data_IF_003725310088
#
_entry.id   IF_003725310088
#
_cell.length_a   1.000
_cell.length_b   1.000
_cell.length_c   1.000
_cell.angle_alpha   90.00
_cell.angle_beta   90.00
_cell.angle_gamma   90.00
#
_symmetry.space_group_name_H-M   'P 1'
#
loop_
_entity.id
_entity.type
_entity.pdbx_description
1 polymer ?
#
# COMPACT_ATOMS: atom_id res chain seq x y z
N UNK A 1 0.25 24.17 4.52
CA UNK A 1 1.45 23.54 4.07
C UNK A 1 1.66 23.54 3.02
N UNK A 2 2.42 23.66 2.29
CA UNK A 2 2.91 23.03 0.91
C UNK A 2 3.36 21.44 1.03
N UNK A 3 2.97 20.65 -0.10
CA UNK A 3 3.03 19.13 -0.21
C UNK A 3 3.63 18.64 -1.47
N UNK A 4 4.29 17.95 -1.41
CA UNK A 4 4.61 17.53 -2.89
C UNK A 4 4.65 15.87 -2.81
N UNK A 5 3.82 15.11 -4.03
CA UNK A 5 4.04 14.40 -4.18
C UNK A 5 4.36 13.84 -5.61
N UNK A 6 5.46 12.65 -5.17
CA UNK A 6 6.08 12.31 -5.96
C UNK A 6 5.33 11.17 -7.33
N UNK A 7 5.24 11.82 -8.24
CA UNK A 7 4.10 10.91 -9.43
C UNK A 7 2.64 11.36 -9.49
N UNK A 8 1.87 10.54 -10.38
CA UNK A 8 0.55 10.95 -10.47
C UNK A 8 0.12 9.46 -10.52
N UNK A 9 0.37 8.22 -9.43
CA UNK A 9 -0.72 7.16 -9.25
C UNK A 9 -1.31 7.79 -7.77
N UNK A 10 -2.49 6.36 -7.97
CA UNK A 10 -3.40 6.15 -7.60
C UNK A 10 -3.72 6.59 -5.89
N UNK A 11 -2.60 6.52 -5.64
CA UNK A 11 -2.34 6.58 -3.85
C UNK A 11 -1.79 8.10 -3.30
N UNK A 12 -0.53 8.54 -4.14
CA UNK A 12 -0.07 10.02 -3.91
C UNK A 12 -1.65 10.95 -4.37
N UNK A 13 -2.56 10.80 -5.48
CA UNK A 13 -3.31 11.24 -5.93
C UNK A 13 -4.24 11.20 -5.09
N UNK A 14 -5.12 10.35 -4.37
CA UNK A 14 -5.87 10.07 -3.63
C UNK A 14 -5.81 10.63 -2.20
N UNK A 15 -4.48 10.89 -1.69
CA UNK A 15 -3.75 11.84 -0.60
C UNK A 15 -3.83 13.35 -1.05
N UNK A 16 -3.39 13.47 -2.34
CA UNK A 16 -3.30 15.05 -2.64
C UNK A 16 -5.00 15.80 -2.87
N UNK A 17 -5.24 14.50 -2.79
CA UNK A 17 -6.92 15.03 -3.10
C UNK A 17 -7.54 15.48 -1.94
N UNK A 18 -7.55 14.96 -0.95
CA UNK A 18 -7.79 14.82 0.24
C UNK A 18 -7.14 16.58 0.89
N UNK A 19 -5.94 16.48 1.28
CA UNK A 19 -4.68 17.22 1.35
C UNK A 19 -5.51 18.87 0.77
N UNK A 20 -5.44 19.03 -0.47
CA UNK A 20 -5.96 20.22 -1.25
C UNK A 20 -7.64 20.62 -0.68
N UNK A 21 -8.27 19.60 -0.23
CA UNK A 21 -10.01 19.85 0.29
C UNK A 21 -9.54 20.52 1.30
N UNK A 22 -9.06 20.23 2.52
CA UNK A 22 -8.28 20.38 3.50
C UNK A 22 -7.58 21.65 3.52
N UNK A 23 -7.16 22.49 2.38
CA UNK A 23 -6.49 23.99 2.04
C UNK A 23 -5.38 23.96 2.13
N UNK A 24 -4.40 22.40 1.58
CA UNK A 24 -3.33 22.67 1.70
C UNK A 24 -2.41 22.86 0.10
N UNK A 25 -1.52 23.72 0.15
CA UNK A 25 -1.24 23.23 -1.40
C UNK A 25 -0.30 22.53 -2.00
N UNK A 26 -1.15 21.29 -3.00
CA UNK A 26 -0.22 19.99 -3.20
C UNK A 26 0.12 19.91 -4.87
N UNK A 27 1.40 20.11 -5.30
CA UNK A 27 2.30 19.64 -5.90
C UNK A 27 2.85 18.78 -6.59
N UNK A 28 2.78 17.65 -7.81
CA UNK A 28 3.12 16.66 -8.06
C UNK A 28 4.34 16.57 -9.16
N UNK A 29 5.15 16.37 -8.52
CA UNK A 29 7.05 16.17 -9.21
C UNK A 29 6.70 14.75 -10.14
N UNK A 30 6.93 14.94 -11.72
CA UNK A 30 6.69 14.38 -12.23
C UNK A 30 7.82 14.16 -13.38
N UNK A 31 8.32 12.98 -13.77
CA UNK A 31 9.65 13.23 -15.05
C UNK A 31 9.01 13.57 -15.77
N UNK A 32 10.15 14.31 -16.65
CA UNK A 32 9.89 15.56 -17.62
C UNK A 32 9.20 15.02 -18.79
N UNK A 33 9.20 13.75 -19.19
CA UNK A 33 8.80 13.45 -20.31
C UNK A 33 6.81 12.41 -19.98
N UNK A 34 6.71 12.96 -18.69
CA UNK A 34 5.40 12.71 -18.41
C UNK A 34 4.71 14.12 -17.49
N UNK A 35 5.41 15.22 -17.69
CA UNK A 35 4.84 16.48 -18.00
C UNK A 35 3.64 16.89 -18.58
N UNK A 36 4.34 16.91 -20.29
CA UNK A 36 3.40 17.28 -21.29
C UNK A 36 1.96 16.84 -21.61
N UNK A 37 2.15 15.12 -20.89
CA UNK A 37 0.69 14.60 -20.62
C UNK A 37 0.24 14.91 -19.18
N UNK A 38 0.10 15.61 -18.33
CA UNK A 38 -0.23 15.73 -17.02
C UNK A 38 -1.71 16.35 -17.78
N UNK A 39 -2.73 15.41 -17.05
CA UNK A 39 -4.20 16.54 -16.97
C UNK A 39 -3.88 17.57 -16.05
N UNK A 40 -4.72 18.50 -16.46
CA UNK A 40 -4.84 19.64 -15.73
C UNK A 40 -5.93 19.44 -14.34
N UNK A 41 -6.75 18.45 -14.40
CA UNK A 41 -7.35 17.97 -13.66
C UNK A 41 -8.04 16.45 -13.92
N UNK A 42 -8.13 16.07 -12.52
CA UNK A 42 -9.10 14.87 -12.64
C UNK A 42 -10.32 14.49 -11.84
N UNK A 43 -11.01 13.51 -12.33
CA UNK A 43 -12.65 13.33 -12.11
C UNK A 43 -12.37 12.48 -10.91
N UNK A 44 -12.95 12.83 -9.80
CA UNK A 44 -12.41 11.61 -8.23
C UNK A 44 -13.85 11.30 -8.31
N UNK A 45 -13.87 9.84 -7.95
CA UNK A 45 -14.91 9.13 -7.99
C UNK A 45 -14.68 8.12 -6.77
N UNK A 46 -14.67 8.94 -4.88
CA UNK A 46 -14.05 8.72 -3.99
C UNK A 46 -15.53 7.52 -3.02
N UNK A 47 -14.72 6.30 -2.55
CA UNK A 47 -15.50 6.24 -1.38
C UNK A 47 -15.07 5.94 0.02
N UNK A 48 -15.36 7.26 0.46
CA UNK A 48 -14.97 7.91 1.67
C UNK A 48 -15.45 7.40 2.81
N UNK A 49 -13.96 6.50 3.60
CA UNK A 49 -14.87 5.93 4.76
C UNK A 49 -14.23 6.34 5.95
N UNK A 50 -13.94 7.57 5.94
CA UNK A 50 -13.57 8.56 7.52
C UNK A 50 -14.66 8.73 7.84
N UNK A 51 -15.71 8.72 7.46
CA UNK A 51 -16.97 9.33 8.46
C UNK A 51 -17.85 8.45 8.75
N UNK A 52 -17.95 7.05 8.20
CA UNK A 52 -18.90 6.17 8.23
C UNK A 52 -17.80 5.12 7.84
N UNK A 53 -18.27 3.66 8.81
CA UNK A 53 -17.97 2.51 8.59
C UNK A 53 -18.28 1.80 6.53
N UNK A 54 -19.63 2.39 6.53
CA UNK A 54 -19.99 1.60 5.13
C UNK A 54 -19.13 2.54 3.80
N UNK A 55 -19.09 4.08 4.23
CA UNK A 55 -18.42 4.99 3.25
C UNK A 55 -19.75 6.37 2.65
N UNK A 56 -18.98 6.45 2.17
CA UNK A 56 -20.23 7.69 1.53
C UNK A 56 -19.19 7.94 0.04
N UNK A 57 -20.01 7.97 -1.09
CA UNK A 57 -20.01 8.15 -2.30
C UNK A 57 -19.77 9.70 -2.68
N UNK A 58 -18.31 10.06 -3.15
CA UNK A 58 -18.22 11.38 -3.66
C UNK A 58 -17.85 11.75 -4.75
N UNK A 59 -18.48 12.41 -5.79
CA UNK A 59 -17.72 12.69 -6.64
C UNK A 59 -17.84 14.58 -7.04
N UNK A 60 -16.10 14.25 -7.25
CA UNK A 60 -15.61 15.92 -7.66
C UNK A 60 -14.36 16.07 -8.33
N UNK A 61 -13.68 17.19 -8.27
CA UNK A 61 -12.85 17.04 -9.39
C UNK A 61 -11.24 17.69 -8.39
N UNK A 62 -10.17 17.33 -8.60
CA UNK A 62 -8.90 17.27 -8.29
C UNK A 62 -8.08 18.27 -9.70
N UNK A 63 -7.64 19.55 -8.78
CA UNK A 63 -6.84 19.98 -9.71
C UNK A 63 -5.37 19.65 -9.28
N UNK A 64 -4.84 19.56 -10.72
CA UNK A 64 -3.27 18.74 -10.79
C UNK A 64 -2.43 20.06 -10.87
N UNK A 65 -1.08 20.59 -10.19
CA UNK A 65 -0.58 21.21 -9.97
C UNK A 65 0.61 20.69 -9.90
N UNK A 66 2.11 21.06 -10.73
CA UNK A 66 2.73 20.71 -10.87
C UNK A 66 3.99 20.89 -10.07
N UNK A 67 4.98 20.36 -9.53
CA UNK A 67 6.47 21.06 -8.68
C UNK A 67 7.09 21.98 -10.19
N UNK A 68 7.66 22.63 -9.27
CA UNK A 68 8.69 23.11 -9.87
C UNK A 68 10.25 23.02 -9.29
N UNK A 69 10.85 22.88 -10.39
CA UNK A 69 12.88 22.67 -9.69
C UNK A 69 12.94 23.80 -8.62
N UNK A 70 13.56 23.06 -7.50
CA UNK A 70 14.65 24.34 -6.36
C UNK A 70 13.08 24.31 -5.57
N UNK A 71 12.48 23.27 -5.07
CA UNK A 71 11.57 24.10 -4.56
C UNK A 71 11.27 23.21 -3.27
N UNK A 72 11.15 24.23 -2.40
CA UNK A 72 10.95 23.37 -0.56
C UNK A 72 9.51 23.37 0.13
N UNK A 73 9.34 21.65 0.40
CA UNK A 73 8.10 21.55 0.98
C UNK A 73 7.93 21.01 2.06
N UNK A 74 6.93 21.38 2.80
CA UNK A 74 7.20 20.76 4.64
C UNK A 74 7.11 19.51 4.82
N UNK A 75 6.63 18.61 3.25
CA UNK A 75 6.24 17.12 3.10
C UNK A 75 6.39 16.55 1.82
N UNK A 76 6.58 16.00 1.67
CA UNK A 76 7.38 14.93 0.20
C UNK A 76 6.54 13.76 0.14
N UNK A 77 5.88 13.23 -0.23
CA UNK A 77 5.01 12.17 -0.42
C UNK A 77 5.77 11.26 -1.36
N UNK A 78 6.22 10.18 -1.08
CA UNK A 78 6.70 8.59 -1.61
C UNK A 78 5.94 7.59 -1.91
N UNK A 79 4.56 7.36 -3.02
CA UNK A 79 4.17 6.67 -3.05
C UNK A 79 4.44 5.88 -4.34
N UNK A 80 5.32 5.27 -4.12
CA UNK A 80 5.36 4.50 -5.64
C UNK A 80 5.30 3.13 -5.94
N UNK A 81 5.90 2.52 -6.53
CA UNK A 81 5.51 1.02 -6.67
C UNK A 81 6.74 0.02 -6.41
N UNK A 82 6.64 -1.09 -5.35
CA UNK A 82 7.44 -1.56 -4.68
C UNK A 82 9.02 -1.55 -5.52
N UNK A 83 10.36 -1.77 -5.41
CA UNK A 83 11.69 -1.78 -5.78
C UNK A 83 11.72 -0.74 -6.30
N UNK A 84 10.80 0.68 -6.29
CA UNK A 84 11.13 2.21 -6.98
C UNK A 84 11.47 3.25 -6.22
N UNK A 85 12.09 3.14 -4.86
CA UNK A 85 12.06 4.64 -3.93
C UNK A 85 13.32 4.70 -4.70
N UNK A 86 14.43 3.87 -4.88
CA UNK A 86 15.84 4.52 -5.03
C UNK A 86 15.81 5.89 -6.64
N UNK A 87 14.46 5.14 -7.66
CA UNK A 87 14.27 5.80 -8.18
C UNK A 87 13.60 7.31 -8.01
N UNK A 88 12.69 6.91 -7.93
CA UNK A 88 12.03 8.51 -6.75
C UNK A 88 12.89 9.07 -5.76
N UNK A 89 14.04 8.96 -4.87
CA UNK A 89 14.69 9.60 -4.94
C UNK A 89 16.02 10.67 -5.74
N UNK A 90 16.22 9.56 -6.57
CA UNK A 90 17.39 10.44 -7.61
C UNK A 90 16.09 11.75 -8.41
N UNK A 91 15.45 11.24 -8.49
CA UNK A 91 14.01 12.35 -9.38
C UNK A 91 14.02 13.51 -8.20
N UNK A 92 13.50 13.44 -6.97
CA UNK A 92 13.80 14.30 -6.36
C UNK A 92 14.76 15.12 -6.16
N UNK A 93 16.65 14.50 -5.89
CA UNK A 93 17.65 15.13 -6.20
C UNK A 93 17.79 15.56 -7.68
N UNK A 94 17.70 15.34 -8.74
CA UNK A 94 17.71 15.96 -9.77
C UNK A 94 16.98 17.02 -10.00
N UNK A 95 15.97 17.11 -9.66
CA UNK A 95 15.38 18.44 -9.45
C UNK A 95 15.34 19.45 -8.21
N UNK A 96 16.27 18.98 -7.49
CA UNK A 96 16.77 19.94 -6.03
C UNK A 96 15.39 19.46 -5.04
N UNK A 97 14.51 19.12 -5.23
CA UNK A 97 12.92 19.21 -4.10
C UNK A 97 13.96 19.16 -2.98
N UNK A 98 13.76 19.37 -1.68
CA UNK A 98 13.68 19.72 -0.33
C UNK A 98 12.35 19.34 0.21
N UNK A 99 12.87 18.32 1.32
CA UNK A 99 11.32 18.63 2.20
C UNK A 99 11.44 17.30 3.38
N UNK A 100 10.79 16.81 4.35
CA UNK A 100 10.46 15.41 4.95
C UNK A 100 9.87 14.83 4.19
N UNK A 101 10.22 13.90 3.77
CA UNK A 101 9.91 12.58 3.16
C UNK A 101 8.73 11.22 3.97
N UNK A 102 7.42 11.46 3.33
CA UNK A 102 6.49 9.88 4.10
C UNK A 102 6.34 8.97 2.88
N UNK A 103 7.09 7.80 3.19
CA UNK A 103 7.23 6.91 2.51
C UNK A 103 5.80 5.75 2.75
N UNK A 104 5.31 6.23 1.67
CA UNK A 104 3.67 5.46 1.27
C UNK A 104 4.07 4.17 0.65
N UNK A 105 5.12 3.62 0.60
CA UNK A 105 5.34 2.14 0.11
C UNK A 105 5.37 1.11 0.27
N UNK A 106 5.46 -0.05 -0.47
CA UNK A 106 5.31 -1.45 0.14
C UNK A 106 7.05 -1.73 0.03
N UNK A 107 7.82 -2.14 0.45
CA UNK A 107 9.39 -3.07 0.87
C UNK A 107 9.64 -3.74 1.53
N UNK A 108 10.36 -4.95 1.35
CA UNK A 108 10.92 -5.81 2.02
C UNK A 108 12.34 -5.34 2.07
N UNK A 109 12.96 -4.44 2.22
CA UNK A 109 14.25 -4.10 2.87
C UNK A 109 14.08 -3.75 4.28
N UNK A 110 15.07 -4.13 4.97
CA UNK A 110 15.56 -3.70 6.42
C UNK A 110 15.46 -1.86 6.25
N UNK A 111 15.58 -1.66 7.96
CA UNK A 111 15.74 -0.30 8.16
C UNK A 111 17.06 0.43 7.36
N UNK A 112 18.38 -0.21 7.73
CA UNK A 112 19.81 0.30 7.15
C UNK A 112 19.64 0.35 5.67
N UNK A 113 19.06 -0.89 4.84
CA UNK A 113 18.90 -0.84 3.45
C UNK A 113 18.15 0.83 3.45
N UNK A 114 17.10 0.93 4.20
CA UNK A 114 15.94 1.79 3.29
C UNK A 114 16.78 3.29 3.59
N UNK A 115 17.50 3.25 5.05
CA UNK A 115 18.38 4.55 5.11
C UNK A 115 19.54 4.57 3.79
N UNK A 116 20.04 3.83 3.92
CA UNK A 116 20.79 4.13 2.32
C UNK A 116 20.46 4.72 0.71
N UNK A 117 18.83 3.83 0.68
CA UNK A 117 18.06 4.21 -0.56
C UNK A 117 17.65 5.72 -0.61
N UNK A 118 17.31 6.32 1.19
CA UNK A 118 16.70 7.64 1.05
C UNK A 118 17.93 8.74 0.94
N UNK A 119 19.30 8.47 1.86
CA UNK A 119 20.48 9.01 1.44
C UNK A 119 19.92 9.92 3.10
N UNK A 120 20.46 11.15 2.76
CA UNK A 120 20.14 12.76 3.08
C UNK A 120 18.67 13.00 3.92
N UNK A 121 18.00 12.27 3.36
CA UNK A 121 16.63 13.08 3.64
C UNK A 121 16.19 12.43 4.70
N UNK A 122 15.61 13.59 6.15
CA UNK A 122 15.09 13.26 6.35
C UNK A 122 13.60 12.37 6.25
N UNK A 123 13.07 11.61 6.85
CA UNK A 123 11.97 10.70 6.42
C UNK A 123 11.25 10.11 7.98
N UNK A 124 10.07 9.65 7.14
CA UNK A 124 8.91 8.68 8.52
C UNK A 124 8.38 7.49 7.69
N UNK A 125 8.51 6.56 7.68
CA UNK A 125 7.71 5.31 7.25
C UNK A 125 6.32 5.54 7.98
N UNK A 126 5.13 5.01 6.78
CA UNK A 126 3.81 5.10 7.06
C UNK A 126 2.82 4.29 6.04
N UNK A 127 1.41 3.60 6.39
CA UNK A 127 1.25 2.96 5.43
C UNK A 127 -0.33 3.45 4.89
N UNK A 128 -0.08 3.79 3.59
CA UNK A 128 -1.90 4.56 3.46
C UNK A 128 -2.72 3.58 3.01
N UNK A 129 -3.77 3.81 4.74
CA UNK A 129 -4.93 2.54 3.80
C UNK A 129 -6.35 3.31 2.86
N UNK A 130 -5.52 3.56 1.70
CA UNK A 130 -6.40 3.71 0.57
C UNK A 130 -5.96 2.77 -0.19
N UNK A 131 -6.84 2.84 -1.32
CA UNK A 131 -6.82 1.96 -2.90
C UNK A 131 -7.44 2.12 -3.78
N UNK A 132 -7.00 1.86 -5.09
CA UNK A 132 -8.10 2.45 -6.09
C UNK A 132 -7.53 2.37 -7.64
N UNK A 133 -8.01 2.88 -8.89
CA UNK A 133 -7.54 2.56 -10.08
C UNK A 133 -7.53 4.04 -10.75
N UNK A 134 -6.07 4.39 -11.42
CA UNK A 134 -6.62 5.81 -12.49
C UNK A 134 -6.84 5.30 -13.85
N UNK A 135 -7.71 5.33 -14.41
CA UNK A 135 -7.79 5.61 -16.13
C UNK A 135 -8.62 6.51 -16.96
N UNK A 136 -7.58 6.84 -17.74
CA UNK A 136 -7.70 8.03 -18.01
C UNK A 136 -7.07 9.66 -17.57
N UNK A 137 -8.58 10.31 -17.49
CA UNK A 137 -8.63 11.37 -16.47
C UNK A 137 -9.79 11.04 -15.06
N UNK A 138 -10.06 9.41 -15.00
CA UNK A 138 -10.70 9.53 -13.67
C UNK A 138 -9.94 8.43 -12.40
N UNK A 139 -9.93 9.01 -11.33
CA UNK A 139 -9.54 8.32 -10.24
C UNK A 139 -10.77 7.58 -9.46
N UNK A 140 -10.84 6.58 -9.29
CA UNK A 140 -12.20 5.64 -8.56
C UNK A 140 -11.27 4.93 -7.37
N UNK A 141 -11.12 5.54 -5.98
CA UNK A 141 -10.40 5.57 -5.15
C UNK A 141 -11.39 4.89 -3.18
N UNK A 142 -11.05 4.34 -2.76
CA UNK A 142 -11.18 4.07 -1.25
C UNK A 142 -10.63 4.65 -0.95
N UNK A 143 -11.05 5.65 0.67
CA UNK A 143 -10.06 6.02 1.39
C UNK A 143 -10.79 5.26 3.06
N UNK A 144 -9.79 4.75 3.74
CA UNK A 144 -10.09 4.52 5.13
C UNK A 144 -10.11 5.60 6.24
N UNK A 145 -10.46 5.88 7.54
CA UNK A 145 -10.28 6.82 8.36
C UNK A 145 -9.09 7.29 9.04
N UNK A 146 -8.24 6.24 8.55
CA UNK A 146 -6.87 6.04 9.75
C UNK A 146 -4.85 5.63 8.38
N UNK A 147 -4.09 5.83 8.92
CA UNK A 147 -2.77 5.18 8.47
C UNK A 147 -2.19 5.01 9.15
N UNK A 148 -1.32 3.83 8.74
CA UNK A 148 -0.85 3.02 9.82
C UNK A 148 0.93 4.36 9.59
N UNK A 149 1.65 5.08 10.94
CA UNK A 149 2.37 5.45 10.96
C UNK A 149 3.52 5.43 11.97
N UNK A 150 4.77 5.39 11.46
CA UNK A 150 5.98 5.55 12.45
C UNK A 150 5.79 6.43 13.89
N UNK A 151 6.26 5.90 15.01
CA UNK A 151 6.12 6.91 15.90
C UNK A 151 7.71 7.64 15.70
N UNK A 152 7.05 8.63 16.60
CA UNK A 152 8.12 10.05 16.81
C UNK A 152 9.64 9.64 17.36
N UNK A 153 9.77 8.95 18.09
CA UNK A 153 10.86 8.11 18.34
C UNK A 153 11.27 7.38 17.51
N UNK A 154 11.50 6.91 16.53
CA UNK A 154 12.14 6.00 15.67
C UNK A 154 11.66 6.82 14.09
N UNK A 155 11.20 8.01 13.70
CA UNK A 155 11.32 8.93 12.61
C UNK A 155 12.29 9.71 12.82
N UNK A 156 12.80 9.53 11.53
CA UNK A 156 13.84 10.93 10.83
C UNK A 156 13.57 12.42 10.91
N UNK A 157 12.30 12.45 10.83
CA UNK A 157 11.80 13.51 10.74
C UNK A 157 11.41 14.75 11.90
N UNK A 158 12.05 16.27 11.99
CA UNK A 158 11.81 17.06 12.78
C UNK A 158 10.53 17.76 13.44
N UNK A 159 9.58 17.68 12.19
CA UNK A 159 8.38 18.29 11.56
C UNK A 159 7.19 17.49 12.47
N UNK A 160 7.50 16.20 13.30
CA UNK A 160 6.27 15.05 13.84
C UNK A 160 4.78 15.75 14.21
N UNK A 161 4.87 16.81 15.05
CA UNK A 161 3.58 17.51 14.96
C UNK A 161 2.89 17.84 13.72
N UNK A 162 3.66 18.48 12.86
CA UNK A 162 3.02 19.33 12.00
C UNK A 162 2.28 18.25 11.04
N UNK A 163 3.22 17.19 10.79
CA UNK A 163 2.47 15.91 10.05
C UNK A 163 1.28 15.48 10.74
N UNK A 164 1.37 15.62 12.08
CA UNK A 164 -0.31 14.81 12.65
C UNK A 164 -1.30 15.73 12.64
N UNK A 165 -0.89 17.32 12.25
CA UNK A 165 -1.44 17.72 12.09
C UNK A 165 -2.30 18.42 11.13
N UNK A 166 -0.98 18.04 10.18
CA UNK A 166 -1.68 17.82 8.11
C UNK A 166 -2.67 16.71 8.07
N UNK A 167 -2.42 15.26 8.98
CA UNK A 167 -3.42 14.38 8.91
C UNK A 167 -4.64 14.66 9.39
N UNK A 168 -4.90 14.97 11.01
CA UNK A 168 -6.06 15.82 11.23
C UNK A 168 -6.96 17.04 10.48
N UNK A 169 -6.23 17.39 10.01
CA UNK A 169 -6.81 18.54 8.85
C UNK A 169 -7.48 17.86 7.92
N UNK A 170 -7.13 16.54 7.23
CA UNK A 170 -7.80 16.01 6.16
C UNK A 170 -8.56 14.77 7.07
N UNK A 171 -9.27 14.56 8.16
CA UNK A 171 -10.01 13.95 9.16
C UNK A 171 -9.19 12.65 9.16
N UNK A 172 -8.00 11.98 9.06
CA UNK A 172 -7.13 10.76 8.97
C UNK A 172 -6.48 10.81 10.47
N UNK A 173 -7.18 9.48 10.72
CA UNK A 173 -6.78 8.90 12.39
C UNK A 173 -4.95 8.59 12.25
N UNK A 174 -4.40 8.70 12.91
CA UNK A 174 -2.93 7.59 13.09
C UNK A 174 -2.98 6.47 13.81
N UNK A 175 -2.56 4.91 13.25
CA UNK A 175 -2.34 3.67 14.07
C UNK A 175 -1.70 3.72 14.09
N UNK A 176 -0.15 3.16 15.45
CA UNK A 176 0.83 3.44 15.14
C UNK A 176 1.40 2.07 15.39
N UNK A 177 1.87 1.57 14.71
CA UNK A 177 2.08 -0.38 14.97
C UNK A 177 3.96 -0.20 16.24
N UNK A 178 3.95 -1.67 16.62
CA UNK A 178 5.03 -1.54 17.57
C UNK A 178 6.38 -1.32 16.57
N UNK A 179 6.41 -1.48 15.37
CA UNK A 179 7.72 -1.33 14.41
C UNK A 179 6.89 -1.48 13.28
N UNK A 180 7.05 0.07 12.38
CA UNK A 180 6.84 0.17 11.13
C UNK A 180 7.36 -0.97 9.94
N UNK A 181 8.39 -0.74 9.94
CA UNK A 181 9.34 -1.72 8.97
C UNK A 181 8.76 -3.46 9.78
N UNK A 182 8.77 -4.00 10.36
CA UNK A 182 8.40 -5.63 10.54
C UNK A 182 6.50 -5.61 10.11
N UNK A 183 5.92 -4.06 10.28
CA UNK A 183 4.83 -3.92 10.18
C UNK A 183 4.33 -3.85 8.70
N UNK A 184 4.86 -3.02 8.13
CA UNK A 184 5.07 -3.28 6.51
C UNK A 184 5.41 -5.08 6.51
N UNK A 185 6.23 -5.74 6.42
CA UNK A 185 6.57 -6.86 6.15
C UNK A 185 5.60 -7.71 6.07
N UNK A 186 4.52 -7.81 7.12
CA UNK A 186 3.68 -8.34 8.18
C UNK A 186 2.33 -8.53 7.02
N UNK A 187 2.31 -6.83 6.48
CA UNK A 187 1.70 -6.75 5.29
C UNK A 187 1.62 -7.25 4.43
N UNK A 188 2.69 -7.02 3.73
CA UNK A 188 3.06 -7.98 2.43
C UNK A 188 3.08 -9.18 2.73
N UNK A 189 3.94 -10.10 3.45
CA UNK A 189 3.42 -11.32 3.62
C UNK A 189 2.11 -11.86 3.66
N UNK A 190 0.98 -11.74 4.69
CA UNK A 190 -0.82 -11.73 4.60
C UNK A 190 -1.30 -11.47 3.15
N UNK A 191 -0.24 -10.24 2.21
CA UNK A 191 -0.90 -10.09 1.00
C UNK A 191 -0.70 -10.88 0.11
N UNK A 192 0.67 -11.85 0.28
CA UNK A 192 1.51 -12.68 -0.74
C UNK A 192 0.34 -14.00 -0.36
N UNK A 193 -0.26 -14.57 0.54
CA UNK A 193 -0.76 -15.32 0.49
C UNK A 193 -2.50 -15.36 0.26
N UNK A 194 -3.05 -13.96 0.23
CA UNK A 194 -4.18 -13.48 -0.27
C UNK A 194 -3.88 -13.98 -1.81
N UNK A 195 -3.06 -12.93 -2.40
CA UNK A 195 -2.87 -13.09 -4.21
C UNK A 195 -2.24 -14.49 -4.79
N UNK A 196 -1.36 -15.08 -3.59
CA UNK A 196 -1.06 -16.45 -4.50
C UNK A 196 -2.56 -17.13 -4.05
N UNK A 197 -3.32 -16.95 -3.23
CA UNK A 197 -4.60 -17.67 -3.14
C UNK A 197 -5.96 -17.52 -4.66
N UNK A 198 -5.54 -16.10 -4.23
CA UNK A 198 -6.49 -15.45 -5.23
C UNK A 198 -6.01 -15.77 -6.68
N UNK A 199 -4.89 -16.10 -7.20
CA UNK A 199 -4.40 -16.49 -8.85
C UNK A 199 -5.16 -18.17 -8.86
N UNK A 200 -5.57 -19.26 -8.10
CA UNK A 200 -5.96 -20.39 -8.41
C UNK A 200 -7.51 -20.15 -8.85
N UNK A 201 -7.88 -18.84 -8.44
CA UNK A 201 -9.46 -18.27 -8.95
C UNK A 201 -9.70 -18.05 -10.22
N UNK A 202 -8.51 -17.97 -11.07
CA UNK A 202 -8.86 -17.44 -12.25
C UNK A 202 -7.11 -16.81 -13.12
N UNK A 203 -7.45 -15.98 -14.12
CA UNK A 203 -6.35 -15.71 -14.66
C UNK A 203 -6.00 -14.05 -13.65
N UNK A 204 -4.36 -14.01 -13.83
CA UNK A 204 -3.89 -12.95 -12.69
C UNK A 204 -4.10 -11.53 -13.87
N UNK A 205 -4.20 -12.03 -15.36
CA UNK A 205 -4.42 -10.62 -15.86
C UNK A 205 -5.60 -9.65 -15.43
N UNK A 206 -6.48 -10.36 -14.85
CA UNK A 206 -7.84 -9.78 -14.27
C UNK A 206 -7.98 -9.96 -12.97
N UNK A 207 -7.34 -9.35 -12.41
CA UNK A 207 -7.24 -9.06 -10.96
C UNK A 207 -8.55 -8.90 -9.77
N UNK A 208 -9.19 -8.10 -10.60
CA UNK A 208 -10.72 -7.82 -9.91
C UNK A 208 -11.64 -8.56 -9.95
N UNK A 209 -11.55 -9.51 -11.24
CA UNK A 209 -12.21 -10.79 -11.34
C UNK A 209 -11.90 -12.09 -9.92
N UNK A 210 -10.76 -12.05 -9.93
CA UNK A 210 -10.01 -13.16 -8.88
C UNK A 210 -10.59 -12.56 -7.73
N UNK A 211 -10.32 -11.46 -7.40
CA UNK A 211 -10.81 -10.96 -5.65
C UNK A 211 -11.98 -11.08 -6.34
N UNK A 212 -13.02 -10.72 -6.79
CA UNK A 212 -14.50 -11.33 -6.77
C UNK A 212 -14.50 -12.70 -6.38
N UNK A 213 -14.04 -13.44 -6.94
CA UNK A 213 -14.38 -15.23 -7.15
C UNK A 213 -13.75 -15.40 -5.77
N UNK A 214 -12.34 -15.17 -4.89
CA UNK A 214 -11.88 -15.09 -4.24
C UNK A 214 -13.37 -14.99 -2.91
N UNK A 215 -13.34 -13.88 -3.10
CA UNK A 215 -14.77 -12.93 -2.00
C UNK A 215 -15.96 -13.57 -1.39
N UNK A 216 -16.58 -14.61 -2.42
CA UNK A 216 -17.53 -15.46 -3.02
C UNK A 216 -17.57 -16.84 -2.36
N UNK A 217 -16.41 -17.40 -2.38
CA UNK A 217 -16.08 -19.14 -1.80
C UNK A 217 -15.37 -19.07 -0.37
N UNK A 218 -16.48 -19.54 0.79
CA UNK A 218 -15.79 -20.04 1.74
C UNK A 218 -14.64 -20.92 1.76
N UNK A 219 -14.27 -21.59 1.16
CA UNK A 219 -13.94 -22.73 1.05
C UNK A 219 -12.19 -22.19 0.47
N UNK A 220 -12.07 -21.62 -0.48
CA UNK A 220 -11.11 -20.86 -1.29
C UNK A 220 -10.54 -19.74 0.09
N UNK A 221 -11.06 -19.02 0.67
CA UNK A 221 -10.69 -18.41 2.00
C UNK A 221 -10.48 -19.21 3.23
N UNK A 222 -10.67 -20.07 3.11
CA UNK A 222 -10.54 -21.16 4.42
C UNK A 222 -8.80 -21.80 3.75
N UNK A 223 -8.30 -21.95 2.53
CA UNK A 223 -7.28 -22.04 1.93
C UNK A 223 -6.27 -20.91 2.47
N UNK A 224 -6.98 -19.22 1.30
CA UNK A 224 -6.50 -18.20 2.05
C UNK A 224 -5.95 -18.07 3.29
N UNK A 225 -6.52 -18.63 4.43
CA UNK A 225 -6.03 -18.98 5.79
C UNK A 225 -4.95 -19.55 6.15
N UNK A 226 -4.71 -20.37 5.47
CA UNK A 226 -3.63 -21.64 5.70
C UNK A 226 -2.83 -20.80 4.94
N UNK A 227 -2.63 -20.36 3.91
CA UNK A 227 -1.56 -20.04 2.88
C UNK A 227 -1.09 -18.47 3.88
N UNK A 228 -1.46 -17.29 4.10
CA UNK A 228 -1.49 -16.73 5.12
C UNK A 228 -0.50 -17.02 6.17
N UNK A 229 -1.47 -17.86 7.31
CA UNK A 229 -0.33 -18.80 7.92
C UNK A 229 0.68 -19.35 7.77
N UNK A 230 1.18 -19.82 6.55
CA UNK A 230 2.70 -20.12 6.10
C UNK A 230 3.62 -18.97 5.51
N UNK A 231 2.96 -17.68 5.15
CA UNK A 231 3.55 -16.53 4.57
C UNK A 231 3.98 -16.12 5.72
N UNK A 232 3.31 -15.46 6.72
CA UNK A 232 3.83 -14.95 8.14
C UNK A 232 4.41 -15.64 8.38
N UNK A 233 5.07 -17.09 8.70
CA UNK A 233 6.12 -17.72 9.34
C UNK A 233 7.44 -17.56 8.56
N UNK A 234 7.34 -16.65 7.13
CA UNK A 234 8.91 -16.25 6.89
C UNK A 234 8.80 -14.86 7.41
N UNK A 235 7.92 -14.05 8.36
CA UNK A 235 8.35 -12.71 8.70
C UNK A 235 8.73 -13.19 10.23
N UNK A 236 8.41 -14.18 11.02
CA UNK A 236 8.94 -14.79 12.40
C UNK A 236 10.40 -15.33 12.00
N UNK A 237 11.14 -15.81 10.80
CA UNK A 237 12.04 -16.46 10.58
C UNK A 237 13.04 -15.35 9.86
N UNK A 238 12.43 -13.79 9.65
CA UNK A 238 13.35 -12.75 9.77
C UNK A 238 13.52 -12.03 11.36
N UNK A 239 12.86 -12.73 12.23
CA UNK A 239 13.43 -12.08 13.48
C UNK A 239 12.21 -11.32 13.93
N UNK A 240 11.27 -11.26 13.74
CA UNK A 240 9.86 -10.15 13.94
C UNK A 240 9.56 -11.12 15.24
N UNK A 241 9.48 -10.61 15.99
CA UNK A 241 8.23 -11.03 16.87
C UNK A 241 6.54 -11.18 16.81
N UNK A 242 6.33 -11.83 16.76
CA UNK A 242 4.52 -11.72 16.15
C UNK A 242 3.85 -11.57 17.29
N UNK A 243 4.29 -11.64 18.93
CA UNK A 243 3.68 -11.33 19.93
C UNK A 243 3.46 -9.86 19.53
N UNK A 244 3.77 -9.14 19.32
CA UNK A 244 3.78 -7.75 19.27
C UNK A 244 2.50 -7.26 18.54
N UNK A 245 1.92 -7.96 17.08
CA UNK A 245 1.34 -7.90 16.11
C UNK A 245 0.19 -9.07 16.65
N UNK A 246 -0.68 -9.40 17.46
CA UNK A 246 -1.76 -10.10 17.92
C UNK A 246 -2.90 -9.55 17.12
N UNK A 247 -3.60 -8.34 17.15
CA UNK A 247 -4.42 -7.72 16.83
C UNK A 247 -4.47 -8.01 15.20
N UNK A 248 -3.43 -7.73 14.13
CA UNK A 248 -3.83 -8.02 13.13
C UNK A 248 -3.52 -9.59 12.63
N UNK A 249 -2.92 -10.16 14.12
CA UNK A 249 -2.80 -11.79 13.53
C UNK A 249 -3.92 -12.85 14.12
N UNK A 250 -5.27 -11.96 14.45
CA UNK A 250 -6.24 -12.41 14.91
C UNK A 250 -6.91 -13.09 14.22
N UNK A 251 -7.79 -12.62 13.20
CA UNK A 251 -8.19 -13.16 12.29
C UNK A 251 -7.90 -14.35 11.71
N UNK A 252 -6.81 -14.71 11.73
CA UNK A 252 -5.81 -16.11 10.77
C UNK A 252 -5.46 -16.79 12.36
N UNK A 253 -5.80 -16.88 13.65
CA UNK A 253 -5.49 -17.81 14.29
C UNK A 253 -6.75 -18.73 14.83
N UNK A 254 -7.65 -18.45 14.58
CA UNK A 254 -9.25 -19.50 14.53
C UNK A 254 -9.34 -20.08 13.48
N UNK A 255 -10.11 -21.38 13.77
CA UNK A 255 -9.59 -22.42 12.80
C UNK A 255 -10.13 -22.53 11.34
N UNK A 256 -9.68 -22.36 10.30
CA UNK A 256 -9.46 -21.50 8.73
C UNK A 256 -10.95 -21.74 8.42
N UNK A 257 -11.41 -23.05 8.59
CA UNK A 257 -12.87 -22.99 7.76
C UNK A 257 -13.92 -21.90 8.14
N UNK A 258 -14.01 -21.74 9.66
CA UNK A 258 -14.80 -20.61 10.73
C UNK A 258 -14.32 -19.07 9.84
N UNK A 259 -13.06 -19.14 10.09
CA UNK A 259 -12.29 -17.75 9.16
C UNK A 259 -12.71 -17.19 8.08
N UNK A 260 -12.91 -18.73 7.05
CA UNK A 260 -13.48 -18.28 5.21
C UNK A 260 -14.96 -18.02 5.22
N UNK A 261 -15.94 -18.76 6.32
CA UNK A 261 -16.85 -18.25 6.75
C UNK A 261 -16.95 -16.58 7.11
N UNK A 262 -16.70 -16.17 7.92
CA UNK A 262 -16.26 -15.07 8.66
C UNK A 262 -15.81 -14.18 7.50
N UNK A 263 -15.15 -14.24 7.00
CA UNK A 263 -14.65 -13.59 5.81
C UNK A 263 -15.49 -13.28 4.49
N UNK A 264 -16.08 -14.60 4.46
CA UNK A 264 -17.05 -14.51 3.17
C UNK A 264 -17.92 -13.28 3.73
N UNK A 265 -18.44 -13.50 4.78
CA UNK A 265 -19.77 -12.49 5.58
C UNK A 265 -18.87 -11.09 5.64
N UNK A 266 -18.14 -10.60 6.00
CA UNK A 266 -17.11 -9.70 5.67
C UNK A 266 -17.06 -9.19 4.78
N UNK A 267 -16.61 -9.79 3.71
CA UNK A 267 -17.30 -9.30 2.15
C UNK A 267 -17.96 -8.51 1.44
N UNK A 268 -19.35 -9.56 2.02
CA UNK A 268 -20.51 -9.08 1.51
C UNK A 268 -21.15 -7.95 2.06
N UNK A 269 -20.88 -7.71 3.60
CA UNK A 269 -21.78 -6.79 4.12
C UNK A 269 -20.57 -5.42 4.10
N UNK A 270 -18.87 -5.55 3.93
CA UNK A 270 -18.17 -4.06 4.54
C UNK A 270 -17.97 -4.32 2.72
N UNK A 271 -18.48 -2.66 2.52
CA UNK A 271 -18.19 -2.19 1.30
C UNK A 271 -16.76 -1.55 0.60
N UNK A 272 -16.09 -0.89 1.67
CA UNK A 272 -15.08 -0.43 1.65
C UNK A 272 -14.10 -1.57 1.18
N UNK A 273 -14.03 -2.09 2.42
CA UNK A 273 -13.27 -3.81 1.88
C UNK A 273 -13.51 -4.31 0.65
N UNK A 274 -14.50 -4.85 -0.22
CA UNK A 274 -14.71 -5.14 -1.27
C UNK A 274 -14.40 -4.36 -1.93
N UNK A 275 -14.63 -3.15 -2.02
CA UNK A 275 -14.53 -2.49 -3.20
C UNK A 275 -12.71 -1.94 -3.17
N UNK A 276 -11.98 -1.85 -2.27
CA UNK A 276 -10.56 -1.83 -2.05
C UNK A 276 -9.87 -3.28 -3.19
N UNK A 277 -10.39 -4.57 -2.64
CA UNK A 277 -9.74 -5.84 -3.38
C UNK A 277 -10.23 -5.80 -4.66
N UNK A 278 -11.19 -5.09 -5.15
CA UNK A 278 -11.62 -5.15 -6.60
C UNK A 278 -10.56 -3.87 -7.17
N UNK A 279 -10.86 -2.86 -6.55
CA UNK A 279 -9.82 -1.65 -7.76
C UNK A 279 -8.16 -1.76 -7.87
N UNK A 280 -7.57 -2.49 -6.91
CA UNK A 280 -6.05 -2.92 -7.18
C UNK A 280 -5.99 -3.88 -8.50
N UNK A 281 -5.18 -3.23 -9.10
CA UNK A 281 -5.03 -3.67 -10.57
C UNK A 281 -3.64 -4.04 -10.91
N UNK A 282 -2.72 -3.30 -9.82
CA UNK A 282 -1.09 -3.70 -10.25
C UNK A 282 -0.67 -5.01 -10.17
N UNK A 283 -0.58 -5.70 -11.12
CA UNK A 283 -0.27 -7.00 -11.05
C UNK A 283 1.36 -7.25 -10.63
N UNK A 284 2.23 -6.10 -11.17
CA UNK A 284 3.29 -6.16 -10.79
C UNK A 284 3.86 -5.93 -9.04
N UNK A 285 2.96 -5.31 -8.55
CA UNK A 285 3.43 -4.95 -7.46
C UNK A 285 2.69 -6.18 -6.23
N UNK A 286 1.52 -6.96 -7.06
CA UNK A 286 1.45 -7.67 -5.69
C UNK A 286 1.84 -9.27 -6.62
N UNK A 287 2.88 -9.88 -7.36
CA UNK A 287 3.92 -10.18 -7.91
C UNK A 287 5.22 -10.45 -6.61
N UNK A 288 5.64 -8.67 -6.77
CA UNK A 288 7.00 -8.44 -6.45
C UNK A 288 6.90 -8.90 -4.87
N UNK A 289 5.73 -8.40 -3.66
CA UNK A 289 5.39 -9.03 -2.87
C UNK A 289 5.36 -10.88 -2.50
N UNK A 290 4.64 -11.30 -3.76
CA UNK A 290 5.21 -12.74 -2.96
C UNK A 290 6.20 -13.39 -3.73
N UNK A 291 6.86 -12.91 -4.33
CA UNK A 291 8.37 -12.67 -4.45
C UNK A 291 9.21 -12.98 -3.44
N UNK A 292 9.63 -11.45 -3.06
CA UNK A 292 9.99 -11.28 -1.52
C UNK A 292 9.69 -12.59 -0.46
N UNK A 293 8.33 -12.89 -0.40
CA UNK A 293 8.39 -14.37 0.35
C UNK A 293 8.35 -15.08 -0.17
N UNK A 294 8.71 -15.62 -1.61
CA UNK A 294 8.89 -17.09 -1.46
C UNK A 294 10.38 -17.28 -1.12
N UNK A 295 10.86 -16.38 -2.02
CA UNK A 295 12.77 -15.97 -1.79
C UNK A 295 13.11 -16.03 -0.03
N UNK A 296 12.63 -15.06 0.19
CA UNK A 296 12.99 -15.34 1.81
C UNK A 296 12.51 -16.36 2.41
N UNK A 297 11.68 -17.09 2.05
CA UNK A 297 10.86 -18.75 2.70
C UNK A 297 11.77 -19.76 2.02
N UNK A 298 12.42 -19.79 0.87
CA UNK A 298 13.36 -20.83 0.37
C UNK A 298 14.68 -20.59 0.94
N UNK A 299 14.94 -19.16 0.98
CA UNK A 299 16.42 -19.30 1.57
C UNK A 299 16.59 -19.41 3.32
N UNK A 300 15.57 -19.43 4.07
CA UNK A 300 15.32 -19.82 5.38
C UNK A 300 14.83 -21.31 5.48
N UNK A 301 15.03 -22.15 4.54
CA UNK A 301 14.48 -23.55 4.53
C UNK A 301 13.09 -23.76 5.05
N UNK A 302 12.36 -22.88 4.66
CA UNK A 302 10.45 -22.97 5.27
C UNK A 302 9.95 -23.96 4.77
N UNK A 303 9.18 -24.90 5.00
CA UNK A 303 7.85 -25.48 4.58
C UNK A 303 6.75 -24.66 4.78
N UNK A 304 6.22 -23.90 3.16
CA UNK A 304 4.98 -23.37 2.76
C UNK A 304 4.39 -24.34 1.96
N UNK A 305 3.65 -25.43 1.84
CA UNK A 305 3.15 -26.24 1.07
C UNK A 305 2.44 -25.30 0.60
N UNK A 306 1.73 -24.81 0.70
CA UNK A 306 0.17 -24.25 -0.09
C UNK A 306 0.77 -23.08 -0.61
N UNK A 307 1.38 -22.22 -0.33
CA UNK A 307 1.75 -21.24 -1.45
C UNK A 307 2.48 -21.10 -2.12
N UNK A 308 4.13 -22.23 -1.86
CA UNK A 308 4.38 -22.75 -3.04
C UNK A 308 3.57 -23.62 -4.25
N UNK A 309 2.64 -24.03 -3.37
CA UNK A 309 1.62 -24.75 -5.08
C UNK A 309 1.07 -23.51 -5.57
N UNK A 310 0.72 -22.69 -4.77
CA UNK A 310 -0.19 -21.49 -5.06
C UNK A 310 0.44 -20.62 -6.42
N UNK A 311 2.00 -20.14 -5.88
CA UNK A 311 2.74 -20.03 -6.72
C UNK A 311 3.10 -20.53 -8.48
N UNK A 312 2.98 -22.03 -8.07
CA UNK A 312 3.11 -22.58 -9.64
C UNK A 312 2.06 -22.16 -10.62
N UNK A 313 1.22 -21.79 -10.71
CA UNK A 313 0.20 -21.58 -10.81
C UNK A 313 0.12 -20.05 -11.92
N UNK A 314 0.87 -19.48 -11.20
CA UNK A 314 1.32 -18.39 -11.83
C UNK A 314 2.21 -18.43 -13.19
N UNK A 315 3.17 -19.08 -13.49
CA UNK A 315 3.53 -19.86 -14.48
C UNK A 315 4.89 -18.73 -15.58
N UNK A 316 4.39 -18.18 -16.41
CA UNK A 316 5.37 -17.39 -17.42
C UNK A 316 5.39 -15.86 -16.25
N UNK A 317 4.21 -15.65 -15.72
CA UNK A 317 3.77 -14.36 -15.35
C UNK A 317 4.79 -14.03 -14.26
N UNK A 318 5.05 -15.27 -13.23
CA UNK A 318 5.87 -15.56 -12.35
C UNK A 318 7.44 -15.16 -12.78
N UNK A 319 7.53 -16.04 -14.17
CA UNK A 319 9.23 -15.90 -14.57
C UNK A 319 9.29 -14.30 -15.22
N UNK A 320 8.34 -13.42 -15.98
CA UNK A 320 8.91 -12.65 -16.25
C UNK A 320 9.24 -11.08 -16.02
N UNK A 321 8.14 -11.78 -14.16
CA UNK A 321 8.44 -10.19 -13.21
C UNK A 321 9.53 -9.55 -12.71
N UNK A 322 10.08 -8.78 -12.66
CA UNK A 322 11.54 -8.41 -11.53
C UNK A 322 11.31 -8.82 -10.42
N UNK A 323 12.05 -9.14 -9.52
CA UNK A 323 12.20 -7.97 -8.17
C UNK A 323 12.66 -6.64 -8.09
#
# INVERSE_FOLDING_TARGET
MRICIVGLGVIGTTYGYVFQKAGHQVEHLLREEKKSKAPASLNISLLDGRYTKKGEEKADQYKVSLAEPNADYDFIILSVASGKIKDAIATLSQNHITGSLILFCNFWNSREEIDEIVGAYPYIIGFPTAGGSLAGNVLDCVLFDHIMLENEEKSGISNYKALTALLASADLKTEIPHDMVEWIWLHMAINAGVTSSAAREGKIEHPAQLALNLMKDAHALSITVKAIRETIQVVKARGVDLSFYKNELLPYRIPATFAGILMKRMFKTNELTRRIMTLHSDVGDMIYGCKCVYETGKLKHLELPIFYSNIEVLGSIWESSPL
#
